data_IF_965858772461
#
_entry.id   IF_965858772461
#
_cell.length_a   1.000
_cell.length_b   1.000
_cell.length_c   1.000
_cell.angle_alpha   90.00
_cell.angle_beta   90.00
_cell.angle_gamma   90.00
#
_symmetry.space_group_name_H-M   'P 1'
#
loop_
_entity.id
_entity.type
_entity.pdbx_description
1 polymer ?
#
# COMPACT_ATOMS: atom_id res chain seq x y z
N UNK A 1 27.04 -43.28 20.63
CA UNK A 1 27.43 -42.22 20.38
C UNK A 1 28.49 -41.90 19.27
N UNK A 2 27.97 -41.42 18.08
CA UNK A 2 28.01 -40.62 16.97
C UNK A 2 28.18 -39.35 16.93
N UNK A 3 29.28 -38.62 16.85
CA UNK A 3 28.76 -37.07 17.09
C UNK A 3 28.56 -36.67 15.69
N UNK A 4 27.70 -36.08 15.35
CA UNK A 4 27.58 -35.91 13.91
C UNK A 4 27.51 -33.73 13.96
N UNK A 5 28.56 -33.51 13.75
CA UNK A 5 28.88 -31.65 13.82
C UNK A 5 28.71 -31.34 12.44
N UNK A 6 27.65 -30.86 12.32
CA UNK A 6 27.34 -30.14 10.91
C UNK A 6 27.38 -28.80 10.90
N UNK A 7 29.06 -28.42 10.20
CA UNK A 7 29.60 -27.61 10.03
C UNK A 7 28.70 -26.69 9.02
N UNK A 8 28.22 -25.93 9.61
CA UNK A 8 27.47 -25.16 8.04
C UNK A 8 27.97 -23.73 8.26
N UNK A 9 28.60 -23.65 7.26
CA UNK A 9 29.73 -22.28 7.13
C UNK A 9 28.79 -21.08 7.40
N UNK A 10 28.89 -19.90 7.74
CA UNK A 10 28.27 -18.66 7.64
C UNK A 10 28.00 -18.16 6.29
N UNK A 11 26.68 -18.20 5.70
CA UNK A 11 26.59 -17.54 4.37
C UNK A 11 26.89 -16.38 4.52
N UNK A 12 27.76 -15.94 3.82
CA UNK A 12 28.26 -14.24 3.40
C UNK A 12 26.91 -13.29 2.56
N UNK A 13 26.23 -12.80 3.56
CA UNK A 13 24.91 -12.07 3.20
C UNK A 13 25.52 -11.27 2.21
N UNK A 14 26.48 -10.69 2.13
CA UNK A 14 27.39 -9.20 1.39
C UNK A 14 27.99 -9.96 -0.09
N UNK A 15 27.62 -11.16 -0.42
CA UNK A 15 28.39 -12.10 -1.35
C UNK A 15 28.01 -12.26 -3.09
N UNK A 16 26.35 -11.61 -2.80
CA UNK A 16 25.37 -11.71 -3.81
C UNK A 16 25.90 -10.01 -4.68
N UNK A 17 26.72 -9.99 -6.03
CA UNK A 17 26.84 -8.59 -6.31
C UNK A 17 25.53 -8.33 -6.98
N UNK A 18 25.34 -6.84 -6.40
CA UNK A 18 24.09 -6.01 -7.08
C UNK A 18 23.97 -5.98 -8.54
N UNK A 19 25.36 -5.92 -9.46
CA UNK A 19 25.49 -6.09 -10.51
C UNK A 19 24.72 -7.83 -10.88
N UNK A 20 24.65 -8.93 -10.60
CA UNK A 20 24.06 -9.79 -11.04
C UNK A 20 22.60 -9.75 -10.58
N UNK A 21 22.19 -8.90 -9.93
CA UNK A 21 20.35 -8.84 -9.24
C UNK A 21 20.30 -7.84 -10.40
N UNK A 22 20.65 -6.85 -10.63
CA UNK A 22 20.43 -5.87 -11.61
C UNK A 22 20.19 -6.54 -13.16
N UNK A 23 21.66 -7.46 -13.40
CA UNK A 23 21.26 -8.18 -14.82
C UNK A 23 20.09 -8.95 -14.89
N UNK A 24 19.46 -9.29 -13.93
CA UNK A 24 18.42 -10.27 -14.18
C UNK A 24 16.99 -9.31 -14.28
N UNK A 25 16.96 -7.73 -14.16
CA UNK A 25 15.79 -6.88 -14.29
C UNK A 25 16.40 -5.54 -15.11
N UNK A 26 16.99 -5.76 -16.39
CA UNK A 26 17.42 -4.82 -17.22
C UNK A 26 16.63 -3.65 -17.22
N UNK A 27 14.79 -4.66 -17.57
CA UNK A 27 13.68 -3.18 -17.62
C UNK A 27 13.89 -2.31 -16.89
N UNK A 28 13.69 -2.79 -15.33
CA UNK A 28 13.75 -1.48 -14.34
C UNK A 28 14.69 -0.32 -14.46
N UNK A 29 15.67 -0.87 -14.30
CA UNK A 29 16.71 0.62 -14.86
C UNK A 29 17.36 1.14 -16.17
N UNK A 30 16.74 0.59 -17.05
CA UNK A 30 16.66 1.50 -18.58
C UNK A 30 16.37 2.80 -18.45
N UNK A 31 17.36 3.70 -18.95
CA UNK A 31 16.52 4.99 -19.50
C UNK A 31 15.71 5.07 -20.42
N UNK A 32 15.03 3.82 -21.19
CA UNK A 32 13.96 3.84 -21.98
C UNK A 32 12.79 3.91 -20.83
N UNK A 33 12.42 3.95 -19.54
CA UNK A 33 11.48 3.88 -18.59
C UNK A 33 11.40 5.45 -18.44
N UNK A 34 12.61 6.17 -18.60
CA UNK A 34 11.95 7.75 -18.09
C UNK A 34 11.83 8.36 -19.63
N UNK A 35 12.41 7.80 -20.76
CA UNK A 35 11.61 7.87 -22.30
C UNK A 35 10.51 7.65 -22.24
N UNK A 36 9.84 6.56 -21.44
CA UNK A 36 8.58 6.19 -21.38
C UNK A 36 7.34 7.36 -21.26
N UNK A 37 7.93 7.92 -20.07
CA UNK A 37 7.09 9.17 -19.52
C UNK A 37 6.69 10.61 -20.20
N UNK A 38 7.45 10.25 -21.01
CA UNK A 38 7.45 11.12 -22.65
C UNK A 38 6.81 11.21 -23.57
N UNK A 39 6.06 9.78 -23.77
CA UNK A 39 5.14 9.32 -24.67
C UNK A 39 4.17 9.42 -24.17
N UNK A 40 3.28 8.82 -25.93
CA UNK A 40 1.81 9.22 -25.56
C UNK A 40 1.33 7.30 -25.22
N UNK A 41 0.90 7.70 -24.24
CA UNK A 41 0.34 6.07 -23.43
C UNK A 41 -0.47 5.21 -24.23
N UNK A 42 -1.26 5.58 -25.86
CA UNK A 42 -2.06 5.08 -26.76
C UNK A 42 -0.80 4.46 -27.88
N UNK A 43 -0.02 5.33 -28.49
CA UNK A 43 0.48 5.45 -29.77
C UNK A 43 1.83 5.57 -30.00
N UNK A 44 2.70 5.75 -28.49
CA UNK A 44 4.12 5.59 -28.19
C UNK A 44 4.66 7.39 -28.52
N UNK A 45 4.23 8.00 -29.51
CA UNK A 45 4.82 9.03 -29.92
C UNK A 45 5.25 10.15 -28.86
N UNK A 46 6.38 10.87 -29.16
CA UNK A 46 7.17 11.14 -28.25
C UNK A 46 7.35 13.29 -28.78
N UNK A 47 7.60 13.70 -27.96
CA UNK A 47 8.46 15.14 -28.25
C UNK A 47 9.33 15.37 -28.93
N UNK A 48 10.55 14.09 -29.28
CA UNK A 48 11.46 13.77 -29.93
C UNK A 48 11.20 13.29 -31.63
N UNK A 49 10.05 12.83 -31.60
CA UNK A 49 9.58 12.46 -33.04
C UNK A 49 8.77 13.41 -34.01
N UNK A 50 8.04 14.42 -33.35
CA UNK A 50 6.52 15.33 -34.00
C UNK A 50 6.99 16.42 -33.80
N UNK A 51 8.49 16.61 -33.32
CA UNK A 51 9.29 18.21 -33.69
C UNK A 51 8.41 19.16 -32.57
N UNK A 52 9.37 20.61 -32.19
CA UNK A 52 9.29 21.59 -31.30
C UNK A 52 8.09 21.91 -30.18
N UNK A 53 6.98 21.30 -31.04
CA UNK A 53 5.37 21.79 -30.74
C UNK A 53 4.94 21.28 -30.41
N UNK A 54 5.35 19.54 -30.24
CA UNK A 54 4.33 18.78 -29.75
C UNK A 54 4.17 18.40 -28.61
N UNK A 55 2.86 18.96 -27.49
CA UNK A 55 2.58 18.66 -26.40
C UNK A 55 1.69 17.68 -25.85
N UNK A 56 1.95 16.61 -25.24
CA UNK A 56 0.91 15.76 -24.46
C UNK A 56 -0.05 16.27 -23.54
N UNK A 57 -1.03 15.72 -23.50
CA UNK A 57 -2.17 16.40 -22.33
C UNK A 57 -1.86 15.13 -21.47
N UNK A 58 -2.02 15.63 -20.55
CA UNK A 58 -2.85 14.80 -19.03
C UNK A 58 -4.32 14.54 -19.40
N UNK A 59 -4.39 13.11 -18.29
CA UNK A 59 -5.45 12.71 -18.32
C UNK A 59 -6.37 13.22 -17.18
N UNK A 60 -7.67 13.76 -17.47
CA UNK A 60 -7.81 14.80 -16.17
C UNK A 60 -8.39 14.23 -15.02
N UNK A 61 -8.34 12.77 -15.05
CA UNK A 61 -8.80 11.88 -13.81
C UNK A 61 -7.53 11.55 -12.85
N UNK A 62 -6.19 10.83 -13.75
CA UNK A 62 -5.06 10.11 -12.95
C UNK A 62 -4.02 11.03 -13.12
N UNK A 63 -3.86 12.05 -13.65
CA UNK A 63 -2.91 13.62 -13.99
C UNK A 63 -1.43 12.73 -14.64
N UNK A 64 -1.43 11.32 -14.46
CA UNK A 64 -0.33 10.38 -14.67
C UNK A 64 -0.66 10.34 -16.46
N UNK A 65 -1.33 9.44 -16.84
CA UNK A 65 -1.44 8.87 -18.36
C UNK A 65 -1.13 10.55 -18.94
N UNK A 66 -0.33 10.30 -20.09
CA UNK A 66 -0.09 11.25 -21.07
C UNK A 66 -0.26 10.86 -22.40
N UNK A 67 -0.95 11.43 -23.20
CA UNK A 67 -1.92 11.13 -24.84
C UNK A 67 -1.76 12.56 -25.72
N UNK A 68 -1.46 12.08 -26.45
CA UNK A 68 -1.17 13.17 -27.95
C UNK A 68 -2.46 13.94 -28.37
N UNK A 69 -3.20 12.96 -28.12
CA UNK A 69 -5.10 13.76 -28.40
C UNK A 69 -5.86 13.31 -27.56
N UNK A 70 -7.25 13.36 -27.13
CA UNK A 70 -8.32 13.15 -26.96
C UNK A 70 -8.66 11.74 -27.34
N UNK A 71 -8.20 11.51 -28.31
CA UNK A 71 -8.48 10.18 -29.12
C UNK A 71 -7.57 9.02 -28.39
N UNK A 72 -6.58 9.03 -28.54
CA UNK A 72 -5.51 8.22 -27.89
C UNK A 72 -5.95 7.85 -26.53
N UNK A 73 -6.37 9.10 -25.57
CA UNK A 73 -7.13 9.11 -24.11
C UNK A 73 -8.13 7.95 -24.34
N UNK A 74 -9.34 8.96 -25.04
CA UNK A 74 -10.93 7.29 -25.47
C UNK A 74 -9.72 5.64 -25.45
N UNK A 75 -9.11 5.50 -26.66
CA UNK A 75 -8.87 4.50 -26.82
C UNK A 75 -8.09 3.76 -25.78
N UNK A 76 -7.40 4.34 -24.92
CA UNK A 76 -6.07 3.51 -23.81
C UNK A 76 -7.17 3.61 -22.45
N UNK A 77 -8.66 4.55 -22.77
CA UNK A 77 -8.86 4.73 -20.93
C UNK A 77 -9.47 3.21 -20.83
N UNK A 78 -9.56 1.95 -21.56
CA UNK A 78 -10.08 1.06 -21.02
C UNK A 78 -9.07 0.24 -20.05
N UNK A 79 -8.16 -0.09 -20.71
CA UNK A 79 -6.49 -0.02 -20.40
C UNK A 79 -6.04 0.76 -18.98
N UNK A 80 -6.31 1.88 -19.52
CA UNK A 80 -6.16 2.67 -18.23
C UNK A 80 -6.78 3.26 -17.07
N UNK A 81 -8.09 3.25 -17.11
CA UNK A 81 -8.57 2.90 -16.00
C UNK A 81 -8.86 1.97 -14.93
N UNK A 82 -7.89 0.72 -15.55
CA UNK A 82 -7.77 -0.55 -14.57
C UNK A 82 -6.13 -0.46 -13.98
N UNK A 83 -5.30 0.64 -14.86
CA UNK A 83 -4.10 0.66 -14.09
C UNK A 83 -4.01 1.93 -12.95
N UNK A 84 -5.03 3.13 -13.22
CA UNK A 84 -5.50 3.98 -12.24
C UNK A 84 -5.87 3.30 -10.96
N UNK A 85 -6.68 2.31 -10.96
CA UNK A 85 -8.00 1.75 -10.40
C UNK A 85 -6.35 0.73 -9.39
N UNK A 86 -5.15 0.23 -9.87
CA UNK A 86 -3.86 0.14 -8.35
C UNK A 86 -3.47 1.29 -8.20
N UNK A 87 -3.65 2.62 -8.40
CA UNK A 87 -2.67 3.50 -7.29
C UNK A 87 -4.13 4.04 -6.29
N UNK A 88 -5.16 3.60 -7.02
CA UNK A 88 -6.54 4.27 -6.19
C UNK A 88 -7.43 3.14 -5.81
N UNK A 89 -7.41 2.86 -5.04
CA UNK A 89 -8.66 2.29 -4.13
C UNK A 89 -8.62 0.48 -3.66
N UNK A 90 -8.31 0.51 -2.46
CA UNK A 90 -8.91 -0.48 -1.56
C UNK A 90 -10.87 0.26 -1.88
N UNK A 91 -10.95 -1.20 -2.07
CA UNK A 91 -12.72 -0.79 -1.95
C UNK A 91 -13.48 -1.03 -0.20
N UNK A 92 -13.45 -0.01 -0.42
CA UNK A 92 -14.51 -0.29 1.17
C UNK A 92 -15.73 -0.94 1.51
N UNK A 93 -15.55 -2.36 2.21
CA UNK A 93 -16.84 -3.07 2.76
C UNK A 93 -17.33 -2.00 3.87
N UNK A 94 -18.49 -2.51 4.28
CA UNK A 94 -19.19 -1.54 5.21
C UNK A 94 -19.04 -1.16 6.39
N UNK A 95 -18.88 -0.12 7.35
CA UNK A 95 -18.61 -0.08 8.54
C UNK A 95 -19.74 -0.51 9.58
N UNK A 96 -19.18 -1.25 10.34
CA UNK A 96 -19.74 -2.45 11.57
C UNK A 96 -19.44 -0.87 12.77
N UNK A 97 -20.73 -0.26 13.47
CA UNK A 97 -20.26 -0.09 14.55
C UNK A 97 -21.27 -0.58 15.64
N UNK A 98 -20.90 -0.98 16.70
CA UNK A 98 -21.27 -1.48 17.78
C UNK A 98 -21.21 -0.45 18.51
N UNK A 99 -22.58 -0.30 19.52
CA UNK A 99 -22.03 0.69 20.70
C UNK A 99 -22.29 -0.39 22.15
N UNK A 100 -20.90 -0.39 23.58
CA UNK A 100 -20.96 -0.60 24.58
C UNK A 100 -20.09 0.52 25.33
N UNK A 101 -20.36 1.54 26.08
CA UNK A 101 -20.09 2.10 27.40
C UNK A 101 -19.66 3.51 26.77
N UNK A 102 -20.46 4.29 27.55
CA UNK A 102 -20.30 5.74 27.89
C UNK A 102 -18.65 6.43 27.99
N UNK A 103 -17.97 6.10 28.00
CA UNK A 103 -16.56 6.75 28.64
C UNK A 103 -15.87 6.77 27.09
N UNK A 104 -16.23 5.79 26.06
CA UNK A 104 -15.77 6.05 25.04
C UNK A 104 -15.87 7.53 23.89
N UNK A 105 -16.62 8.01 24.47
CA UNK A 105 -17.34 9.50 23.68
C UNK A 105 -16.60 10.37 22.93
N UNK A 106 -15.32 11.07 24.05
CA UNK A 106 -14.39 11.72 23.51
C UNK A 106 -13.10 11.60 22.88
N UNK A 107 -12.86 10.31 22.88
CA UNK A 107 -11.88 9.22 22.06
C UNK A 107 -12.50 9.09 20.85
N UNK A 108 -13.86 8.48 20.61
CA UNK A 108 -14.76 8.46 19.60
C UNK A 108 -14.74 9.76 18.41
N UNK A 109 -14.83 10.71 19.16
CA UNK A 109 -15.05 11.99 18.43
C UNK A 109 -13.86 12.73 18.05
N UNK A 110 -12.61 12.20 17.99
CA UNK A 110 -11.48 12.26 17.53
C UNK A 110 -11.44 10.99 16.44
N UNK A 111 -11.17 10.34 16.86
CA UNK A 111 -11.33 8.64 15.89
C UNK A 111 -11.93 8.94 14.61
N UNK A 112 -13.68 9.51 15.30
CA UNK A 112 -14.43 9.48 14.43
C UNK A 112 -14.55 10.49 13.45
N UNK A 113 -14.26 11.58 13.96
CA UNK A 113 -13.37 12.77 12.84
C UNK A 113 -12.47 12.61 11.93
N UNK A 114 -11.88 11.55 11.92
CA UNK A 114 -10.30 11.53 11.02
C UNK A 114 -10.50 10.16 10.21
N UNK A 115 -11.73 9.00 10.53
CA UNK A 115 -11.90 7.66 10.23
C UNK A 115 -13.29 8.16 9.46
N UNK A 116 -14.13 8.85 9.92
CA UNK A 116 -15.78 8.85 9.53
C UNK A 116 -16.23 10.27 9.20
N UNK A 117 -15.75 11.34 8.65
CA UNK A 117 -15.91 12.34 8.18
C UNK A 117 -17.12 12.13 7.41
N UNK A 118 -18.37 12.48 7.67
CA UNK A 118 -19.89 12.36 7.37
C UNK A 118 -20.68 13.42 6.93
N UNK A 119 -20.70 13.97 5.76
CA UNK A 119 -21.36 14.97 5.24
C UNK A 119 -22.34 14.11 3.95
N UNK A 120 -23.31 13.28 4.64
CA UNK A 120 -24.27 12.57 4.04
C UNK A 120 -23.74 11.42 2.83
N UNK A 121 -24.03 10.70 3.02
CA UNK A 121 -24.20 9.46 1.41
C UNK A 121 -25.48 9.69 1.07
N UNK A 122 -25.09 10.68 0.14
CA UNK A 122 -25.93 11.30 -0.84
C UNK A 122 -25.19 12.02 -2.12
N UNK A 123 -25.00 11.13 -3.23
CA UNK A 123 -24.52 11.38 -4.18
C UNK A 123 -23.12 11.33 -4.84
N UNK A 124 -22.92 9.66 -5.02
CA UNK A 124 -22.14 9.35 -6.05
C UNK A 124 -19.93 9.65 -5.49
N UNK A 125 -19.64 8.96 -5.09
CA UNK A 125 -18.18 8.23 -5.34
C UNK A 125 -16.98 9.09 -5.38
N UNK A 126 -17.47 10.34 -5.05
CA UNK A 126 -16.37 11.25 -4.58
C UNK A 126 -15.70 12.12 -3.28
N UNK A 127 -16.85 11.54 -2.56
CA UNK A 127 -15.89 12.49 -1.16
C UNK A 127 -15.82 11.45 0.13
N UNK A 128 -15.25 10.43 0.14
CA UNK A 128 -14.31 10.37 1.87
C UNK A 128 -12.98 10.28 1.01
N UNK A 129 -12.38 12.11 0.97
CA UNK A 129 -11.47 11.67 0.80
C UNK A 129 -10.02 12.05 1.74
N UNK A 130 -10.54 10.95 2.86
CA UNK A 130 -9.34 10.52 3.71
C UNK A 130 -9.18 9.31 3.70
N UNK A 131 -8.64 8.11 2.64
CA UNK A 131 -7.71 7.38 2.25
C UNK A 131 -7.04 7.47 3.87
N UNK A 132 -7.35 6.64 4.74
CA UNK A 132 -5.82 6.38 5.75
C UNK A 132 -4.80 6.74 5.47
N UNK A 133 -3.62 7.73 5.81
CA UNK A 133 -3.22 8.70 5.05
C UNK A 133 -1.86 7.54 4.65
N UNK A 134 -1.61 6.30 5.56
CA UNK A 134 -0.88 4.96 5.44
C UNK A 134 -1.82 3.89 4.75
N UNK A 135 -2.84 4.55 3.91
CA UNK A 135 -3.21 3.48 2.91
C UNK A 135 -2.00 2.12 1.66
N UNK A 136 -1.05 2.97 1.34
CA UNK A 136 -0.13 2.19 0.73
C UNK A 136 0.82 1.70 1.71
N UNK A 137 0.78 1.87 2.92
CA UNK A 137 1.58 1.17 4.09
C UNK A 137 0.68 -0.16 4.71
N UNK A 138 -0.42 0.26 4.79
CA UNK A 138 -1.14 -0.66 5.29
C UNK A 138 -1.25 -2.17 4.03
N UNK A 139 -1.56 -1.82 2.86
CA UNK A 139 -1.73 -2.70 1.74
C UNK A 139 -0.07 -3.28 1.45
N UNK A 140 0.91 -2.21 1.57
CA UNK A 140 2.08 -2.95 1.54
C UNK A 140 2.38 -4.23 3.09
N UNK A 141 1.89 -3.96 3.91
CA UNK A 141 2.01 -4.22 5.47
C UNK A 141 1.56 -5.76 5.19
N UNK A 142 -0.53 -5.63 4.60
CA UNK A 142 -0.95 -6.95 4.20
C UNK A 142 -0.04 -8.04 2.87
N UNK A 143 0.04 -7.21 2.36
CA UNK A 143 0.84 -8.54 1.23
C UNK A 143 2.37 -8.97 1.72
N UNK A 144 2.72 -8.40 2.49
CA UNK A 144 4.31 -8.64 3.50
C UNK A 144 3.70 -10.07 4.89
N UNK A 145 2.69 -9.28 5.44
CA UNK A 145 2.17 -10.67 6.31
C UNK A 145 2.15 -12.14 5.41
N UNK A 146 1.00 -12.01 4.53
CA UNK A 146 0.94 -13.22 3.74
C UNK A 146 1.97 -14.06 3.05
N UNK A 147 3.20 -13.14 3.05
CA UNK A 147 3.96 -13.60 2.03
C UNK A 147 5.33 -14.08 3.03
N UNK A 148 5.16 -13.95 4.29
CA UNK A 148 5.71 -14.10 5.49
C UNK A 148 5.47 -15.57 6.19
N UNK A 149 4.18 -15.79 6.38
CA UNK A 149 3.30 -16.82 6.89
C UNK A 149 3.31 -17.81 5.92
N UNK A 150 3.07 -17.91 4.35
CA UNK A 150 3.08 -19.07 3.38
C UNK A 150 2.71 -18.76 2.49
N UNK A 151 2.44 -17.60 2.05
CA UNK A 151 2.07 -17.20 0.92
C UNK A 151 0.53 -17.13 0.52
N UNK A 152 0.40 -16.74 -0.95
CA UNK A 152 -0.82 -16.42 -1.28
C UNK A 152 -1.85 -17.76 -1.02
N UNK A 153 -1.78 -18.92 -1.04
CA UNK A 153 -2.03 -20.26 -1.30
C UNK A 153 -2.56 -20.91 0.22
N UNK A 154 -1.40 -20.17 1.11
CA UNK A 154 -2.04 -20.16 2.60
C UNK A 154 -2.82 -19.33 2.81
N UNK A 155 -2.61 -18.19 2.75
CA UNK A 155 -3.75 -17.41 2.89
C UNK A 155 -5.40 -17.45 2.29
N UNK A 156 -5.19 -18.23 0.95
CA UNK A 156 -6.85 -18.44 0.62
C UNK A 156 -7.19 -19.91 0.63
N UNK A 157 -6.42 -21.16 1.09
CA UNK A 157 -6.94 -21.51 1.43
C UNK A 157 -6.70 -22.78 3.28
N UNK A 158 -7.33 -22.69 3.70
CA UNK A 158 -8.82 -22.16 4.00
C UNK A 158 -8.88 -20.39 3.88
N UNK A 159 -9.83 -20.00 3.47
CA UNK A 159 -10.02 -18.68 3.06
C UNK A 159 -9.87 -17.89 4.70
N UNK A 160 -8.42 -16.99 4.63
CA UNK A 160 -7.88 -16.28 5.99
C UNK A 160 -8.66 -15.04 5.88
N UNK A 161 -8.71 -14.55 7.01
CA UNK A 161 -8.65 -13.07 7.05
C UNK A 161 -7.98 -12.37 8.28
N UNK A 162 -6.66 -11.17 7.58
CA UNK A 162 -6.10 -10.11 7.94
C UNK A 162 -6.82 -9.37 9.17
N UNK A 163 -6.40 -9.81 10.32
CA UNK A 163 -6.89 -8.51 11.58
C UNK A 163 -5.80 -7.18 11.59
N UNK A 164 -5.90 -6.38 11.67
CA UNK A 164 -4.39 -5.40 12.25
C UNK A 164 -5.72 -4.22 12.84
N UNK A 165 -4.82 -4.16 14.70
CA UNK A 165 -5.22 -3.88 15.15
C UNK A 165 -3.76 -2.35 15.39
N UNK A 166 -5.03 -1.06 15.44
CA UNK A 166 -4.49 0.05 15.35
C UNK A 166 -4.66 0.63 16.77
N UNK A 167 -3.71 1.77 16.97
CA UNK A 167 -3.99 2.47 18.45
C UNK A 167 -4.39 3.81 18.59
N UNK A 168 -5.13 4.86 18.83
CA UNK A 168 -5.14 5.99 18.53
C UNK A 168 -3.76 6.78 19.38
N UNK A 169 -2.93 7.62 18.54
CA UNK A 169 -1.62 8.17 19.09
C UNK A 169 -2.06 9.03 20.14
N UNK A 170 -1.52 8.61 21.58
CA UNK A 170 -1.69 9.38 22.50
C UNK A 170 -1.73 11.27 22.45
N UNK A 171 -2.56 11.57 22.28
CA UNK A 171 -2.58 12.92 22.22
C UNK A 171 -2.22 14.10 23.92
N UNK A 172 -0.62 13.81 23.70
CA UNK A 172 -0.16 14.68 24.94
C UNK A 172 0.34 15.74 24.72
N UNK A 173 -0.87 16.78 24.93
CA UNK A 173 -1.14 17.87 25.66
C UNK A 173 -0.93 19.33 24.51
N UNK A 174 -0.82 19.01 23.26
CA UNK A 174 -0.81 19.78 22.26
C UNK A 174 -1.29 20.38 21.31
N UNK A 175 -2.63 21.36 21.04
CA UNK A 175 -3.88 22.05 20.49
C UNK A 175 -3.44 22.07 18.97
N UNK A 176 -1.90 22.81 18.59
CA UNK A 176 -2.08 23.61 17.54
C UNK A 176 -1.89 22.98 16.26
N UNK A 177 -1.47 21.99 15.76
CA UNK A 177 -0.98 21.42 14.51
C UNK A 177 -0.80 19.77 14.72
N UNK A 178 -2.78 19.62 13.93
CA UNK A 178 -2.88 18.29 14.08
C UNK A 178 -2.62 17.32 12.49
N UNK A 179 -1.22 17.09 12.82
CA UNK A 179 -1.10 16.26 11.43
C UNK A 179 -1.77 14.97 11.75
N UNK A 180 -2.36 15.00 10.01
CA UNK A 180 -3.42 13.63 10.06
C UNK A 180 -3.31 12.37 10.06
N UNK A 181 -1.63 12.89 9.92
CA UNK A 181 -0.82 11.10 9.95
C UNK A 181 -0.42 10.51 10.72
N UNK A 182 -0.93 11.56 12.22
CA UNK A 182 -0.27 10.81 13.39
C UNK A 182 -1.34 10.89 14.14
N UNK A 183 -2.53 10.37 13.59
CA UNK A 183 -3.21 10.08 14.73
C UNK A 183 -3.80 8.67 15.11
N UNK A 184 -2.85 7.74 14.14
CA UNK A 184 -3.24 5.85 14.30
C UNK A 184 -1.65 6.05 14.47
N UNK A 185 -1.45 4.21 15.65
CA UNK A 185 -0.41 3.79 15.39
C UNK A 185 -0.49 2.24 15.32
N UNK A 186 0.28 1.54 14.18
CA UNK A 186 0.04 0.02 14.26
C UNK A 186 0.27 -0.89 15.65
N UNK A 187 -0.44 -1.28 16.19
CA UNK A 187 -0.03 -2.37 17.32
C UNK A 187 0.33 -3.59 17.28
N UNK A 188 -0.63 -4.40 16.30
CA UNK A 188 -0.13 -5.58 15.63
C UNK A 188 -1.15 -6.03 14.64
N UNK A 189 -1.06 -7.51 14.40
CA UNK A 189 -1.97 -7.80 13.39
C UNK A 189 -1.85 -9.43 13.87
N UNK A 190 -3.02 -10.48 13.17
CA UNK A 190 -3.04 -12.03 13.57
C UNK A 190 -4.04 -12.43 11.80
N UNK A 191 -3.77 -13.54 11.75
CA UNK A 191 -4.87 -14.18 11.05
C UNK A 191 -5.62 -15.04 11.27
N UNK A 192 -7.40 -14.79 10.44
CA UNK A 192 -8.29 -15.39 11.06
C UNK A 192 -8.76 -16.31 10.19
N UNK A 193 -9.08 -17.49 10.47
CA UNK A 193 -9.39 -18.66 9.59
C UNK A 193 -11.00 -17.91 9.58
N UNK A 194 -11.24 -17.77 8.33
CA UNK A 194 -12.86 -17.05 8.40
C UNK A 194 -13.57 -18.54 8.81
N UNK A 195 -13.63 -19.54 7.96
CA UNK A 195 -14.38 -20.99 8.89
C UNK A 195 -14.86 -21.40 10.81
N UNK A 196 -13.41 -20.64 10.98
CA UNK A 196 -13.35 -20.84 12.75
C UNK A 196 -14.04 -20.15 13.53
N UNK A 197 -13.85 -18.44 12.78
CA UNK A 197 -14.40 -17.66 13.45
C UNK A 197 -15.99 -17.15 12.72
N UNK A 198 -16.61 -18.17 12.24
CA UNK A 198 -18.15 -18.10 11.60
C UNK A 198 -18.45 -18.97 12.85
N UNK A 199 -17.95 -20.08 12.92
CA UNK A 199 -18.48 -21.50 13.89
C UNK A 199 -17.94 -20.39 15.16
N UNK A 200 -17.47 -19.78 15.54
CA UNK A 200 -17.59 -19.49 17.06
C UNK A 200 -18.34 -17.84 17.46
N UNK A 201 -18.76 -17.21 16.04
CA UNK A 201 -19.66 -16.13 15.94
C UNK A 201 -20.12 -16.12 14.99
N UNK A 202 -21.54 -16.63 14.93
CA UNK A 202 -22.45 -16.90 13.67
C UNK A 202 -22.57 -15.98 13.13
N UNK A 203 -22.86 -14.52 13.84
CA UNK A 203 -23.40 -13.73 13.03
C UNK A 203 -22.42 -12.83 13.03
N UNK A 204 -21.32 -13.29 12.48
CA UNK A 204 -20.51 -12.74 11.82
C UNK A 204 -20.09 -13.54 10.57
N UNK A 205 -20.52 -14.79 10.56
CA UNK A 205 -20.82 -15.55 9.03
C UNK A 205 -22.03 -15.13 8.41
N UNK A 206 -23.36 -14.41 8.77
CA UNK A 206 -24.27 -13.75 8.46
C UNK A 206 -23.87 -12.62 8.05
N UNK A 207 -23.25 -11.54 8.61
CA UNK A 207 -22.98 -10.23 8.15
C UNK A 207 -21.40 -10.32 7.23
N UNK A 208 -21.11 -11.78 7.17
CA UNK A 208 -19.92 -11.72 6.03
C UNK A 208 -20.55 -12.01 4.53
N UNK A 209 -22.04 -12.99 4.52
CA UNK A 209 -22.17 -13.37 3.86
C UNK A 209 -23.32 -12.14 2.91
N UNK A 210 -23.61 -10.85 3.94
CA UNK A 210 -24.28 -9.79 3.00
C UNK A 210 -23.46 -9.10 2.23
N UNK A 211 -22.06 -8.89 2.57
CA UNK A 211 -21.19 -7.89 2.04
C UNK A 211 -20.64 -9.09 0.76
N UNK A 212 -21.23 -10.28 -0.01
CA UNK A 212 -21.17 -10.90 -1.31
C UNK A 212 -20.73 -10.23 -2.40
N UNK A 213 -22.13 -9.39 -2.80
CA UNK A 213 -22.42 -8.55 -3.66
C UNK A 213 -20.84 -8.04 -3.44
N UNK A 214 -20.69 -7.13 -2.98
CA UNK A 214 -19.44 -5.92 -2.57
C UNK A 214 -17.91 -6.72 -2.77
N UNK A 215 -17.75 -8.70 -2.64
CA UNK A 215 -16.59 -8.84 -2.63
C UNK A 215 -16.64 -9.13 -4.19
N UNK A 216 -17.91 -10.13 -4.91
CA UNK A 216 -17.88 -10.10 -6.09
C UNK A 216 -17.47 -9.00 -7.45
N UNK A 217 -18.39 -7.80 -7.02
CA UNK A 217 -17.42 -6.35 -7.49
C UNK A 217 -16.39 -6.41 -7.43
N UNK A 218 -15.20 -6.70 -6.42
CA UNK A 218 -13.99 -6.45 -6.51
C UNK A 218 -13.60 -7.37 -6.85
N UNK A 219 -13.99 -8.53 -7.07
CA UNK A 219 -13.59 -9.62 -7.86
C UNK A 219 -13.57 -9.53 -9.48
N UNK A 220 -14.68 -9.01 -9.88
CA UNK A 220 -14.47 -8.33 -11.32
C UNK A 220 -13.52 -7.67 -11.89
N UNK A 221 -13.68 -6.47 -11.19
CA UNK A 221 -12.62 -5.54 -11.25
C UNK A 221 -11.36 -5.49 -11.33
N UNK A 222 -10.94 -6.53 -10.43
CA UNK A 222 -9.43 -6.99 -10.18
C UNK A 222 -9.13 -8.06 -11.08
N UNK A 223 -9.90 -8.93 -11.49
CA UNK A 223 -9.78 -9.97 -12.71
C UNK A 223 -8.91 -9.68 -13.90
N UNK A 224 -9.35 -8.59 -14.30
CA UNK A 224 -8.84 -7.87 -15.62
C UNK A 224 -7.41 -8.37 -15.49
N UNK A 225 -6.83 -8.04 -14.35
CA UNK A 225 -5.17 -8.38 -14.49
C UNK A 225 -4.61 -10.25 -14.52
N UNK A 226 -4.17 -10.11 -15.52
CA UNK A 226 -3.78 -11.31 -15.48
C UNK A 226 -3.19 -12.55 -14.37
N UNK A 227 -2.71 -11.85 -13.14
CA UNK A 227 -1.88 -12.27 -12.52
C UNK A 227 -2.75 -12.18 -11.09
N UNK A 228 -3.78 -11.71 -11.21
CA UNK A 228 -4.99 -11.49 -9.72
C UNK A 228 -5.41 -12.93 -9.61
N UNK A 229 -5.69 -13.35 -8.03
CA UNK A 229 -5.51 -14.50 -7.39
C UNK A 229 -6.55 -14.42 -6.83
N UNK A 230 -7.61 -13.68 -6.12
CA UNK A 230 -8.14 -13.21 -5.28
C UNK A 230 -8.09 -11.70 -4.41
N UNK A 231 -9.06 -11.97 -3.44
CA UNK A 231 -8.82 -11.12 -2.31
C UNK A 231 -8.53 -11.33 -0.86
N UNK A 232 -8.31 -10.41 -0.14
CA UNK A 232 -6.93 -10.90 1.25
C UNK A 232 -8.33 -10.02 1.71
N UNK A 233 -9.25 -10.80 2.76
CA UNK A 233 -10.29 -9.71 3.61
C UNK A 233 -9.39 -9.55 4.86
N UNK A 234 -9.27 -7.93 5.03
CA UNK A 234 -8.55 -6.99 6.37
C UNK A 234 -10.00 -6.38 6.93
N UNK A 235 -9.33 -6.72 8.17
CA UNK A 235 -10.54 -5.86 8.89
C UNK A 235 -9.27 -5.17 10.12
N UNK A 236 -9.54 -4.02 9.96
CA UNK A 236 -9.08 -2.76 10.93
C UNK A 236 -10.15 -3.07 12.40
N UNK A 237 -9.47 -2.91 13.36
CA UNK A 237 -9.88 -2.11 14.71
C UNK A 237 -8.91 -1.34 15.31
N UNK A 238 -9.90 -0.11 15.68
CA UNK A 238 -8.71 0.67 16.60
C UNK A 238 -9.33 0.04 18.24
N UNK A 239 -8.19 -0.01 19.11
CA UNK A 239 -8.01 0.11 20.35
C UNK A 239 -8.87 1.77 20.91
N UNK A 240 -9.73 1.03 21.94
CA UNK A 240 -10.40 2.39 22.41
C UNK A 240 -11.53 2.50 22.17
N UNK A 241 -11.80 2.10 20.57
CA UNK A 241 -13.00 2.65 19.82
C UNK A 241 -13.97 1.04 18.89
N UNK A 242 -15.16 1.24 19.63
CA UNK A 242 -16.10 0.42 19.33
C UNK A 242 -16.37 0.53 17.63
N UNK A 243 -15.39 0.12 16.94
CA UNK A 243 -15.58 0.50 15.45
C UNK A 243 -14.65 -0.57 14.97
N UNK A 244 -15.21 -1.46 13.72
CA UNK A 244 -14.15 -1.99 13.26
C UNK A 244 -14.59 -1.70 11.45
N UNK A 245 -13.50 -1.54 10.67
CA UNK A 245 -13.46 -1.37 9.08
C UNK A 245 -13.26 -2.60 8.42
N UNK A 246 -13.83 -2.90 7.69
CA UNK A 246 -13.71 -4.20 6.82
C UNK A 246 -12.81 -3.58 4.73
N UNK A 247 -11.75 -3.94 4.55
CA UNK A 247 -11.40 -3.44 3.30
C UNK A 247 -11.18 -5.12 2.56
N UNK A 248 -10.99 -4.92 1.41
CA UNK A 248 -10.13 -5.87 0.20
C UNK A 248 -9.18 -5.59 -0.27
N UNK A 249 -8.42 -6.38 -0.24
CA UNK A 249 -7.17 -5.99 -0.98
C UNK A 249 -6.50 -6.91 -1.94
N UNK A 250 -6.38 -6.51 -3.51
CA UNK A 250 -6.20 -7.84 -4.46
C UNK A 250 -5.02 -8.62 -4.01
N UNK A 251 -4.93 -9.49 -4.24
CA UNK A 251 -4.06 -10.63 -4.32
C UNK A 251 -3.05 -10.83 -5.70
N UNK A 252 -1.99 -10.56 -5.94
CA UNK A 252 -1.79 -11.20 -7.10
C UNK A 252 -0.46 -12.23 -6.85
N UNK A 253 -0.29 -13.47 -8.06
CA UNK A 253 0.87 -13.90 -8.36
C UNK A 253 2.02 -13.15 -8.85
N UNK A 254 2.79 -13.46 -7.87
CA UNK A 254 4.26 -12.91 -9.26
C UNK A 254 4.34 -13.60 -10.29
N UNK A 255 5.09 -12.40 -10.89
CA UNK A 255 5.00 -12.02 -12.30
C UNK A 255 6.21 -12.92 -13.19
N UNK A 256 7.13 -13.72 -12.32
CA UNK A 256 8.31 -14.42 -12.38
C UNK A 256 8.47 -15.98 -11.27
N UNK A 257 8.71 -16.86 -11.41
CA UNK A 257 9.15 -17.69 -10.30
C UNK A 257 10.77 -17.17 -10.09
N UNK A 258 11.13 -16.22 -9.07
CA UNK A 258 12.29 -15.66 -9.23
C UNK A 258 12.66 -16.82 -7.62
N UNK A 259 13.15 -17.43 -7.82
CA UNK A 259 14.36 -18.49 -7.22
C UNK A 259 14.89 -17.23 -6.26
N UNK A 260 14.46 -16.40 -5.45
CA UNK A 260 14.85 -15.97 -4.39
C UNK A 260 15.57 -16.43 -3.15
N UNK A 261 17.00 -17.01 -2.48
CA UNK A 261 17.40 -17.28 -1.25
C UNK A 261 16.35 -17.03 -0.33
N UNK A 262 15.23 -17.76 0.06
CA UNK A 262 14.63 -17.73 1.27
C UNK A 262 15.04 -16.78 2.19
N UNK A 263 16.43 -16.83 2.97
CA UNK A 263 17.00 -15.84 3.81
C UNK A 263 17.06 -14.45 3.03
N UNK A 264 17.14 -13.85 2.33
CA UNK A 264 16.81 -12.95 1.74
C UNK A 264 15.50 -12.36 1.65
N UNK A 265 14.39 -13.50 1.00
CA UNK A 265 12.74 -12.62 1.34
C UNK A 265 12.72 -12.56 2.46
N UNK A 266 13.13 -13.27 3.79
CA UNK A 266 12.48 -12.96 5.14
C UNK A 266 13.38 -11.60 5.23
N UNK A 267 14.44 -11.07 5.09
CA UNK A 267 15.18 -9.94 5.43
C UNK A 267 14.44 -9.09 4.60
N UNK A 268 14.03 -9.36 3.64
CA UNK A 268 13.23 -7.90 2.32
C UNK A 268 11.98 -8.02 3.35
N UNK A 269 11.24 -8.56 3.61
CA UNK A 269 9.71 -8.63 4.09
C UNK A 269 9.72 -7.76 5.50
N UNK A 270 10.95 -8.44 6.25
CA UNK A 270 11.37 -7.63 7.31
C UNK A 270 11.45 -5.98 7.42
N UNK A 271 12.14 -5.65 6.75
CA UNK A 271 12.45 -4.18 6.19
C UNK A 271 11.01 -3.42 5.82
N UNK A 272 10.72 -4.11 4.57
CA UNK A 272 9.44 -3.64 4.40
C UNK A 272 8.12 -3.15 5.24
N UNK A 273 8.05 -3.95 6.01
CA UNK A 273 7.01 -3.85 7.76
C UNK A 273 7.81 -3.00 8.40
N UNK A 274 9.12 -2.66 8.63
CA UNK A 274 10.01 -1.62 9.65
C UNK A 274 9.86 -0.35 8.70
N UNK A 275 9.73 0.10 7.52
CA UNK A 275 9.43 1.04 6.31
C UNK A 275 8.06 1.71 6.85
N UNK A 276 7.00 0.41 6.23
CA UNK A 276 5.50 0.64 6.63
C UNK A 276 5.20 1.35 8.10
N UNK A 277 5.38 -0.19 8.69
CA UNK A 277 4.75 0.11 10.09
C UNK A 277 5.68 1.67 11.07
N UNK A 278 6.83 2.04 10.38
CA UNK A 278 7.69 2.94 11.09
C UNK A 278 7.00 4.34 10.43
N UNK A 279 6.49 4.11 9.09
CA UNK A 279 5.86 5.62 8.01
C UNK A 279 4.07 5.68 8.81
N UNK A 280 3.62 4.83 9.42
CA UNK A 280 2.36 4.88 10.31
C UNK A 280 2.37 5.30 11.29
N UNK A 281 3.38 4.81 12.43
CA UNK A 281 3.53 5.04 13.66
C UNK A 281 4.21 6.05 13.65
N UNK A 282 5.50 7.04 13.23
CA UNK A 282 5.53 8.21 13.09
C UNK A 282 5.23 9.42 12.63
N UNK A 283 4.31 8.87 11.81
CA UNK A 283 3.18 9.86 10.74
C UNK A 283 3.66 10.55 9.70
N UNK A 284 4.74 9.73 8.96
CA UNK A 284 4.77 9.82 7.54
C UNK A 284 4.65 9.06 5.77
N UNK A 285 2.90 9.68 6.35
CA UNK A 285 2.22 8.72 4.88
C UNK A 285 3.10 8.76 3.55
N UNK A 286 3.21 7.28 3.28
CA UNK A 286 4.14 6.87 1.75
C UNK A 286 3.37 6.74 0.92
N UNK A 287 3.55 7.40 -0.23
CA UNK A 287 2.68 7.57 -1.49
C UNK A 287 3.45 8.09 -2.42
N UNK A 288 2.84 7.07 -3.73
CA UNK A 288 3.69 7.28 -4.96
C UNK A 288 3.04 9.02 -5.42
N UNK A 289 4.53 9.08 -6.21
CA UNK A 289 4.45 10.45 -6.51
C UNK A 289 3.50 10.34 -8.57
N UNK A 290 2.45 10.37 -8.63
CA UNK A 290 1.98 10.87 -10.21
C UNK A 290 2.78 11.14 -11.62
N UNK A 291 3.74 11.14 -11.10
CA UNK A 291 5.30 11.45 -12.19
C UNK A 291 6.51 10.50 -12.11
N UNK A 292 7.22 9.74 -10.86
CA UNK A 292 8.07 9.49 -11.02
C UNK A 292 8.37 7.99 -11.20
N UNK A 293 7.27 7.08 -10.94
CA UNK A 293 6.60 5.62 -10.83
C UNK A 293 6.03 5.19 -10.24
N UNK A 294 4.51 4.69 -10.61
CA UNK A 294 3.40 3.90 -9.77
C UNK A 294 3.90 2.77 -9.15
N UNK A 295 5.55 2.67 -9.29
CA UNK A 295 6.29 1.25 -8.19
C UNK A 295 6.73 1.87 -7.14
N UNK A 296 6.95 3.20 -6.95
CA UNK A 296 7.66 3.59 -5.69
C UNK A 296 7.10 4.52 -4.94
N UNK A 297 6.69 4.50 -3.51
CA UNK A 297 6.15 5.11 -2.63
C UNK A 297 7.10 6.47 -1.87
N UNK A 298 6.70 7.37 -1.79
CA UNK A 298 7.80 8.84 -1.61
C UNK A 298 6.99 8.68 0.45
N UNK A 299 8.05 8.85 1.13
CA UNK A 299 7.65 9.83 2.22
C UNK A 299 6.94 11.19 1.90
N UNK A 300 6.48 11.95 2.74
CA UNK A 300 5.31 13.07 2.78
C UNK A 300 4.62 13.55 4.15
N UNK A 301 3.53 14.33 3.85
CA UNK A 301 2.86 15.23 5.42
C UNK A 301 1.76 15.56 4.48
N UNK A 302 0.68 15.63 5.52
CA UNK A 302 -0.95 15.85 5.18
C UNK A 302 -0.73 17.73 5.54
N UNK A 303 -0.60 18.47 4.45
CA UNK A 303 -0.47 19.91 4.36
C UNK A 303 -2.24 20.68 4.38
N UNK A 304 -2.21 21.48 5.43
CA UNK A 304 -3.59 22.00 5.22
C UNK A 304 -3.63 23.15 3.82
N UNK A 305 -3.95 23.01 3.39
CA UNK A 305 -4.51 24.72 2.47
C UNK A 305 -5.24 24.79 2.33
N UNK A 306 -6.20 26.36 2.16
CA UNK A 306 -7.50 26.96 2.19
C UNK A 306 -8.62 25.47 2.99
N UNK A 307 -8.28 25.63 3.50
CA UNK A 307 -9.63 24.46 4.72
C UNK A 307 -9.16 23.13 3.99
N UNK A 308 -8.54 22.80 2.73
CA UNK A 308 -8.37 21.76 2.08
C UNK A 308 -6.99 20.86 2.29
N UNK A 309 -7.44 19.49 2.74
CA UNK A 309 -6.03 18.99 3.13
C UNK A 309 -5.74 18.03 1.93
N UNK A 310 -3.64 18.26 1.77
CA UNK A 310 -3.22 17.85 0.54
C UNK A 310 -1.88 17.28 1.13
N UNK A 311 -1.52 15.91 0.86
CA UNK A 311 -0.47 15.45 0.66
C UNK A 311 0.82 15.72 0.05
N UNK A 312 1.63 16.12 0.45
CA UNK A 312 3.01 16.51 -0.31
C UNK A 312 4.32 15.72 0.00
N UNK A 313 4.91 15.37 -0.88
CA UNK A 313 6.03 14.22 -0.52
C UNK A 313 7.10 15.12 -0.09
N UNK A 314 8.08 14.89 0.86
CA UNK A 314 9.28 15.25 1.34
C UNK A 314 10.77 15.61 0.58
N UNK A 315 10.22 14.85 -0.67
CA UNK A 315 11.49 15.23 -1.90
C UNK A 315 11.26 14.47 -2.76
N UNK A 316 11.35 14.84 -4.33
CA UNK A 316 10.73 14.66 -5.63
C UNK A 316 11.27 12.77 -5.82
N UNK A 317 12.70 12.40 -5.71
CA UNK A 317 13.46 11.53 -6.09
C UNK A 317 14.09 11.12 -4.59
N UNK A 318 13.93 9.47 -4.24
CA UNK A 318 14.88 9.17 -3.54
C UNK A 318 16.26 9.54 -3.17
N UNK A 319 17.26 9.42 -4.44
CA UNK A 319 18.15 10.08 -4.70
C UNK A 319 18.55 12.05 -4.04
N UNK A 320 17.52 12.29 -3.66
CA UNK A 320 17.18 13.42 -3.32
C UNK A 320 16.97 13.44 -1.66
N UNK A 321 17.20 12.73 -0.74
CA UNK A 321 16.84 12.43 0.45
C UNK A 321 18.47 12.66 0.99
N UNK A 322 18.26 13.12 2.05
CA UNK A 322 20.07 13.59 2.81
C UNK A 322 19.51 12.93 4.18
N UNK A 323 20.33 12.25 4.47
CA UNK A 323 19.99 11.54 6.07
C UNK A 323 20.14 12.96 7.24
N UNK A 324 18.84 13.06 8.22
CA UNK A 324 19.29 14.06 8.60
C UNK A 324 18.40 15.29 8.35
N UNK A 325 17.43 15.27 7.48
CA UNK A 325 16.35 15.84 6.86
C UNK A 325 15.00 15.65 7.59
N UNK A 326 14.94 14.55 7.79
CA UNK A 326 13.77 14.07 8.68
C UNK A 326 13.89 13.16 9.35
N UNK A 327 14.16 13.37 10.35
CA UNK A 327 14.45 12.61 11.85
C UNK A 327 13.92 11.49 12.12
N UNK A 328 12.59 11.65 11.87
CA UNK A 328 11.26 10.33 12.08
C UNK A 328 11.63 8.92 10.89
N UNK A 329 12.16 9.80 9.85
CA UNK A 329 12.31 9.03 8.05
C UNK A 329 13.59 8.50 8.79
N UNK A 330 14.40 9.03 9.51
CA UNK A 330 16.16 8.57 9.37
C UNK A 330 15.81 7.49 10.54
N UNK A 331 15.36 7.60 11.55
CA UNK A 331 15.22 6.82 12.42
C UNK A 331 14.40 5.61 11.88
N UNK A 332 13.73 5.98 11.32
CA UNK A 332 12.89 4.50 10.59
C UNK A 332 13.75 3.48 9.37
N UNK A 333 14.50 4.34 8.87
CA UNK A 333 15.77 3.95 7.87
C UNK A 333 16.76 3.38 8.57
N UNK A 334 17.22 3.14 10.09
CA UNK A 334 17.96 2.93 10.60
C UNK A 334 17.75 1.32 11.43
N UNK A 335 16.61 1.11 11.06
CA UNK A 335 16.17 -0.19 11.93
C UNK A 335 16.09 -1.09 10.82
N UNK A 336 16.66 -0.73 9.83
CA UNK A 336 15.91 -1.65 8.32
C UNK A 336 17.74 -2.52 8.26
N UNK A 337 17.74 -3.80 7.74
CA UNK A 337 18.81 -4.62 8.24
C UNK A 337 19.47 -5.10 6.63
N UNK A 338 18.46 -5.66 5.45
CA UNK A 338 18.94 -5.80 4.23
C UNK A 338 19.57 -5.34 3.54
N UNK A 339 20.39 -3.73 4.00
CA UNK A 339 21.68 -3.03 3.04
C UNK A 339 21.38 -2.70 1.79
N UNK A 340 20.29 -2.83 1.46
CA UNK A 340 19.62 -2.26 0.24
C UNK A 340 19.09 -0.79 -0.09
N UNK A 341 18.94 -0.33 -1.05
CA UNK A 341 18.24 1.14 -0.79
C UNK A 341 16.79 1.16 -0.85
N UNK A 342 16.19 1.88 -0.11
CA UNK A 342 14.49 2.06 0.01
C UNK A 342 14.00 1.51 -1.60
N UNK A 343 14.32 2.80 -3.15
CA UNK A 343 13.55 2.00 -3.79
C UNK A 343 13.91 0.69 -4.46
N UNK A 344 15.17 0.02 -4.31
CA UNK A 344 15.42 -1.31 -4.88
C UNK A 344 14.55 -1.89 -3.72
N UNK A 345 14.51 -1.73 -2.34
CA UNK A 345 13.94 -2.90 -1.28
C UNK A 345 12.03 -3.22 -2.08
N UNK A 346 11.64 -1.42 -2.61
CA UNK A 346 10.21 -1.53 -2.69
C UNK A 346 9.97 -2.13 -4.15
N UNK A 347 10.98 -1.77 -5.06
CA UNK A 347 11.21 -2.89 -6.52
C UNK A 347 11.10 -4.70 -5.93
N UNK A 348 12.11 -4.58 -5.24
CA UNK A 348 11.90 -6.03 -4.79
C UNK A 348 10.47 -6.70 -4.50
N UNK A 349 9.97 -5.68 -3.50
CA UNK A 349 8.99 -6.55 -2.73
C UNK A 349 7.76 -6.42 -3.55
N UNK A 350 7.43 -5.69 -4.84
CA UNK A 350 6.89 -5.83 -5.88
C UNK A 350 6.45 -7.24 -6.98
N UNK A 351 7.70 -7.61 -6.84
CA UNK A 351 8.02 -8.89 -7.60
C UNK A 351 8.25 -10.09 -6.76
N UNK A 352 7.92 -10.03 -5.48
CA UNK A 352 7.36 -11.00 -4.60
C UNK A 352 6.05 -11.15 -4.73
#
# INVERSE_FOLDING_TARGET
MADVTTDTEPIDVNAVPLEAILDNFPEVLSASSLSALRRCHHCGSSADTEGENFRLRRCGGCRTSRYCSKDCQKADWVKHSLNTAQNALSYYGGICVRTRDRDGDRRRAAVARVLLFPRLCGGVLGVFGCPLGHDWALQACAKAFVLQEGGIEWSQNPQKMLWMTLAPASSSGAPARRNSSRILKFKGHEFITLEEKFAEIPETGLKWAEYEPERQAAHRRFSIHPSYVGLLPVMFEVDGVSMTQSLYYPLYRPTRNTTYAQISKHLTLGDILTLCIGSINEGFPLRPIDHASPLLAFPGQYVRHQGTWSWRPFFSDWNCYRRGAFKSLDETLSRMTVGVTVPELMLFFRIL
#
